data_IF_115052568075
#
_entry.id   IF_115052568075
#
_cell.length_a   1.000
_cell.length_b   1.000
_cell.length_c   1.000
_cell.angle_alpha   90.00
_cell.angle_beta   90.00
_cell.angle_gamma   90.00
#
_symmetry.space_group_name_H-M   'P 1'
#
loop_
_entity.id
_entity.type
_entity.pdbx_description
1 polymer ?
#
# COMPACT_ATOMS: atom_id res chain seq x y z
N UNK A 1 -2.50 -21.06 9.66
CA UNK A 1 -2.77 -19.77 9.38
C UNK A 1 -2.93 -19.40 7.97
N UNK A 2 -1.71 -19.67 7.12
CA UNK A 2 -1.60 -19.29 5.95
C UNK A 2 -2.76 -19.64 4.76
N UNK A 3 -3.27 -20.26 5.13
CA UNK A 3 -4.51 -20.40 4.36
C UNK A 3 -6.08 -19.73 4.50
N UNK A 4 -5.68 -18.85 5.69
CA UNK A 4 -7.00 -17.70 5.59
C UNK A 4 -6.65 -16.69 4.78
N UNK A 5 -7.86 -16.08 4.31
CA UNK A 5 -8.02 -14.73 3.64
C UNK A 5 -6.86 -13.89 4.38
N UNK A 6 -6.04 -12.87 4.43
CA UNK A 6 -5.36 -11.82 4.44
C UNK A 6 -6.12 -10.78 5.47
N UNK A 7 -7.47 -10.48 5.18
CA UNK A 7 -7.96 -9.73 5.65
C UNK A 7 -8.43 -10.26 7.49
N UNK A 8 -8.75 -11.57 7.18
CA UNK A 8 -9.07 -11.92 8.30
C UNK A 8 -8.01 -12.59 9.14
N UNK A 9 -6.79 -12.50 9.23
CA UNK A 9 -5.34 -12.65 9.22
C UNK A 9 -5.14 -11.15 10.21
N UNK A 10 -5.72 -10.43 9.91
CA UNK A 10 -5.57 -8.90 10.51
C UNK A 10 -6.44 -8.66 10.89
N UNK A 11 -8.19 -9.16 10.88
CA UNK A 11 -9.17 -8.90 11.87
C UNK A 11 -9.52 -9.71 12.76
N UNK A 12 -9.37 -11.23 12.45
CA UNK A 12 -10.31 -11.94 12.94
C UNK A 12 -9.18 -12.89 13.98
N UNK A 13 -7.79 -13.24 13.63
CA UNK A 13 -6.92 -13.90 13.89
C UNK A 13 -6.37 -13.38 15.75
N UNK A 14 -6.15 -12.08 15.94
CA UNK A 14 -5.73 -11.08 16.97
C UNK A 14 -6.94 -11.58 17.95
N UNK A 15 -8.40 -11.33 17.50
CA UNK A 15 -9.11 -11.36 18.36
C UNK A 15 -9.66 -13.28 19.33
N UNK A 16 -9.04 -14.47 18.23
CA UNK A 16 -9.23 -15.76 18.91
C UNK A 16 -8.64 -16.13 20.18
N UNK A 17 -7.41 -15.63 19.86
CA UNK A 17 -6.37 -16.03 21.02
C UNK A 17 -4.96 -15.48 21.01
N UNK A 18 -4.62 -15.36 22.04
CA UNK A 18 -2.98 -14.87 22.42
C UNK A 18 -1.86 -15.42 21.46
N UNK A 19 -2.42 -16.58 21.33
CA UNK A 19 -1.27 -17.89 20.59
C UNK A 19 -1.41 -17.39 19.16
N UNK A 20 -2.94 -17.04 18.46
CA UNK A 20 -2.84 -16.83 17.79
C UNK A 20 -2.39 -15.58 17.13
N UNK A 21 -2.54 -14.21 17.86
CA UNK A 21 -2.03 -13.29 17.58
C UNK A 21 -0.39 -13.32 17.47
N UNK A 22 -0.17 -14.15 18.39
CA UNK A 22 1.18 -14.11 18.61
C UNK A 22 2.06 -14.93 17.11
N UNK A 23 1.33 -16.00 16.31
CA UNK A 23 1.41 -16.40 15.37
C UNK A 23 1.28 -15.26 14.24
N UNK A 24 0.17 -14.21 14.14
CA UNK A 24 0.40 -13.33 12.85
C UNK A 24 1.98 -12.57 13.10
N UNK A 25 2.56 -12.16 14.58
CA UNK A 25 3.92 -11.76 14.48
C UNK A 25 5.46 -12.84 13.93
N UNK A 26 4.74 -13.37 13.13
CA UNK A 26 6.22 -14.34 12.22
C UNK A 26 6.43 -13.64 11.13
N UNK A 27 7.73 -13.85 11.24
CA UNK A 27 8.34 -12.75 10.00
C UNK A 27 8.12 -13.26 8.60
N UNK A 28 7.48 -14.75 8.52
CA UNK A 28 6.77 -15.15 7.05
C UNK A 28 5.44 -14.55 7.12
N UNK A 29 4.95 -14.77 7.73
CA UNK A 29 3.36 -13.98 7.82
C UNK A 29 3.61 -12.27 7.66
N UNK A 30 4.27 -11.96 7.70
CA UNK A 30 4.34 -10.46 8.02
C UNK A 30 4.51 -9.86 6.69
N UNK A 31 5.93 -11.02 6.25
CA UNK A 31 6.25 -10.64 4.74
C UNK A 31 4.69 -10.86 3.59
N UNK A 32 4.19 -11.91 3.95
CA UNK A 32 3.24 -12.04 3.15
C UNK A 32 2.16 -11.27 3.04
N UNK A 33 1.83 -10.40 4.91
CA UNK A 33 0.76 -9.66 4.68
C UNK A 33 1.34 -8.22 4.21
N UNK A 34 2.83 -7.80 3.63
CA UNK A 34 3.31 -7.04 3.24
C UNK A 34 3.73 -5.69 4.38
N UNK A 35 3.79 -6.14 5.86
CA UNK A 35 4.34 -5.50 6.58
C UNK A 35 6.01 -5.65 6.82
N UNK A 36 6.44 -6.71 6.69
CA UNK A 36 8.11 -6.82 6.40
C UNK A 36 8.48 -7.22 5.06
N UNK A 37 9.35 -6.93 4.73
CA UNK A 37 10.47 -7.02 3.46
C UNK A 37 10.71 -8.82 3.31
N UNK A 38 10.24 -8.38 1.90
CA UNK A 38 10.55 -9.95 0.81
C UNK A 38 11.53 -9.58 0.28
N UNK A 39 12.75 -9.91 0.04
CA UNK A 39 13.76 -9.30 -1.12
C UNK A 39 13.89 -10.66 -1.66
N UNK A 40 13.11 -11.97 -1.37
CA UNK A 40 13.45 -13.05 -2.12
C UNK A 40 12.11 -13.06 -3.13
N UNK A 41 11.37 -12.22 -3.38
CA UNK A 41 10.38 -12.05 -4.57
C UNK A 41 11.29 -11.51 -5.62
N UNK A 42 11.47 -12.20 -6.96
CA UNK A 42 11.44 -11.73 -8.36
C UNK A 42 10.61 -11.50 -9.00
N UNK A 43 9.46 -11.18 -8.63
CA UNK A 43 8.50 -10.71 -9.12
C UNK A 43 7.72 -10.21 -8.99
N UNK A 44 7.42 -8.28 -9.22
CA UNK A 44 6.79 -7.29 -8.43
C UNK A 44 5.22 -7.55 -8.56
N UNK A 45 4.86 -8.26 -7.21
CA UNK A 45 3.62 -8.36 -6.85
C UNK A 45 2.96 -6.66 -6.21
N UNK A 46 1.75 -6.23 -6.84
CA UNK A 46 1.03 -5.21 -5.70
C UNK A 46 0.64 -5.93 -4.32
N UNK A 47 0.43 -5.25 -3.07
CA UNK A 47 -0.37 -5.77 -1.81
C UNK A 47 -2.18 -5.64 -2.39
N UNK A 48 -2.60 -7.23 -2.45
CA UNK A 48 -3.79 -6.79 -2.97
C UNK A 48 -5.05 -6.18 -1.59
N UNK A 49 -4.33 -6.14 -0.49
CA UNK A 49 -5.17 -5.40 0.28
C UNK A 49 -5.23 -3.93 -0.03
N UNK A 50 -4.37 -3.46 -0.42
CA UNK A 50 -3.95 -1.95 -0.79
C UNK A 50 -4.71 -1.59 -1.95
N UNK A 51 -4.75 -2.78 -2.93
CA UNK A 51 -5.13 -2.30 -4.59
C UNK A 51 -7.09 -2.76 -4.23
N UNK A 52 -7.48 -3.47 -3.58
CA UNK A 52 -8.87 -3.28 -2.91
C UNK A 52 -9.21 -1.58 -2.60
N UNK A 53 -8.51 -1.05 -1.87
CA UNK A 53 -8.91 -0.11 -0.59
C UNK A 53 -8.03 1.20 -1.47
N UNK A 54 -7.24 1.01 -2.50
CA UNK A 54 -6.56 2.11 -3.08
C UNK A 54 -6.69 1.68 -4.84
N UNK A 55 -7.61 1.70 -5.69
CA UNK A 55 -7.36 0.65 -6.85
C UNK A 55 -6.95 2.05 -7.49
N UNK A 56 -6.86 3.05 -7.55
CA UNK A 56 -6.52 4.39 -8.11
C UNK A 56 -5.14 4.58 -7.82
N UNK A 57 -4.55 3.86 -7.00
CA UNK A 57 -2.88 4.05 -6.58
C UNK A 57 -2.20 3.04 -7.58
N UNK A 58 -3.05 1.78 -7.98
CA UNK A 58 -2.50 0.99 -8.50
C UNK A 58 -3.19 0.52 -9.83
N UNK A 59 -4.13 1.30 -10.39
CA UNK A 59 -4.68 1.39 -11.67
C UNK A 59 -3.55 2.24 -12.64
N UNK A 60 -2.60 1.69 -13.22
CA UNK A 60 -2.05 2.53 -14.02
C UNK A 60 -0.49 1.60 -14.63
N UNK A 61 -0.31 0.30 -14.40
CA UNK A 61 0.73 -0.06 -15.95
C UNK A 61 0.00 -0.35 -16.86
N UNK A 62 -0.57 0.86 -17.75
CA UNK A 62 -0.76 0.30 -19.05
C UNK A 62 -2.11 1.14 -19.64
N UNK A 63 -2.87 1.22 -18.79
CA UNK A 63 -4.54 2.22 -18.94
C UNK A 63 -4.38 3.47 -19.29
N UNK A 64 -4.64 4.08 -20.37
CA UNK A 64 -4.85 5.46 -20.50
C UNK A 64 -5.81 5.79 -19.86
N UNK A 65 -6.25 5.39 -18.92
CA UNK A 65 -8.06 5.42 -17.72
C UNK A 65 -7.46 6.92 -16.95
N UNK A 66 -8.12 7.78 -16.60
CA UNK A 66 -7.97 8.75 -15.66
C UNK A 66 -8.07 8.73 -14.47
N UNK A 67 -7.70 8.69 -13.85
CA UNK A 67 -7.76 7.49 -12.38
C UNK A 67 -9.01 8.37 -11.56
N UNK A 68 -9.67 7.42 -10.73
CA UNK A 68 -10.78 8.12 -10.60
C UNK A 68 -10.72 8.11 -8.62
N UNK A 69 -10.11 9.06 -8.62
CA UNK A 69 -9.54 9.75 -7.38
C UNK A 69 -11.19 10.26 -5.95
N UNK A 70 -11.84 10.54 -6.85
CA UNK A 70 -13.14 10.99 -6.18
C UNK A 70 -14.10 9.60 -5.37
N UNK A 71 -13.79 8.74 -6.28
CA UNK A 71 -14.75 6.75 -5.85
C UNK A 71 -13.73 6.46 -4.80
N UNK A 72 -12.65 7.09 -4.49
CA UNK A 72 -11.50 6.74 -3.33
C UNK A 72 -12.49 6.51 -1.96
N UNK A 73 -11.99 5.54 -0.96
CA UNK A 73 -12.80 5.19 0.22
C UNK A 73 -12.72 6.68 1.36
N UNK A 74 -11.77 8.00 1.28
CA UNK A 74 -11.88 8.67 1.82
C UNK A 74 -12.56 9.85 1.59
N UNK A 75 -13.40 9.41 0.08
CA UNK A 75 -14.60 10.86 -0.01
C UNK A 75 -15.88 10.51 0.78
N UNK A 76 -16.09 9.58 0.78
CA UNK A 76 -16.77 8.82 2.02
C UNK A 76 -16.60 8.60 3.53
N UNK A 77 -15.13 8.25 3.99
CA UNK A 77 -15.07 7.52 4.95
C UNK A 77 -13.75 8.37 5.62
N UNK A 78 -13.61 9.63 5.59
CA UNK A 78 -12.12 10.70 5.69
C UNK A 78 -11.66 10.49 6.78
N UNK A 79 -12.13 10.27 7.98
CA UNK A 79 -12.55 10.25 9.53
C UNK A 79 -11.75 8.75 9.87
N UNK A 80 -11.72 7.57 8.63
CA UNK A 80 -11.26 6.74 9.09
C UNK A 80 -9.43 6.26 8.46
N UNK A 81 -9.15 6.84 7.28
CA UNK A 81 -8.52 7.26 6.54
C UNK A 81 -7.39 8.31 6.85
N UNK A 82 -7.69 9.38 7.63
CA UNK A 82 -7.40 9.83 8.26
C UNK A 82 -5.96 9.67 9.95
N UNK A 83 -6.11 8.93 9.81
CA UNK A 83 -5.98 7.98 11.05
C UNK A 83 -4.63 7.30 11.45
N UNK A 84 -3.58 8.14 11.96
CA UNK A 84 -2.15 7.92 11.45
C UNK A 84 -1.84 6.57 12.49
N UNK A 85 -2.68 6.05 12.81
CA UNK A 85 -2.26 4.23 13.86
C UNK A 85 -3.00 3.04 12.45
N UNK A 86 -3.64 3.40 11.72
CA UNK A 86 -3.80 1.94 10.57
C UNK A 86 -2.55 1.33 10.58
N UNK A 87 -3.16 0.23 10.16
CA UNK A 87 -2.14 -1.03 9.60
C UNK A 87 -2.01 -1.11 8.35
N UNK A 88 -2.96 -0.23 7.77
CA UNK A 88 -2.73 -0.09 5.76
C UNK A 88 -1.32 0.78 5.79
N UNK A 89 -1.48 1.76 6.60
CA UNK A 89 -0.22 2.80 6.11
C UNK A 89 1.47 2.38 6.54
N UNK A 90 1.33 1.23 7.20
CA UNK A 90 2.53 0.81 7.78
C UNK A 90 2.86 -0.38 6.19
N UNK A 91 1.66 -1.11 5.51
CA UNK A 91 2.06 -1.84 4.75
C UNK A 91 3.06 -1.33 3.26
N UNK A 92 3.80 -1.99 2.98
CA UNK A 92 4.32 -2.44 1.33
C UNK A 92 3.13 -2.14 0.27
N UNK A 93 3.33 -1.67 -0.59
CA UNK A 93 3.09 -1.39 -1.89
C UNK A 93 2.87 -2.25 -2.45
N UNK A 94 4.36 -2.84 -2.98
CA UNK A 94 4.88 -4.21 -3.70
C UNK A 94 5.78 -4.75 -2.90
N UNK A 95 6.02 -6.10 -3.82
CA UNK A 95 7.02 -6.74 -3.11
C UNK A 95 7.76 -7.81 -4.59
N UNK A 96 9.08 -7.35 -4.95
CA UNK A 96 10.21 -6.79 -3.93
C UNK A 96 9.90 -5.77 -3.29
N UNK A 97 10.25 -4.58 -2.33
CA UNK A 97 9.82 -3.57 -1.84
C UNK A 97 10.95 -2.19 -3.09
N UNK A 98 10.05 -1.46 -3.02
CA UNK A 98 10.19 -0.21 -4.33
C UNK A 98 11.05 0.26 -3.34
N UNK A 99 12.50 0.62 -3.70
CA UNK A 99 13.52 1.05 -3.21
C UNK A 99 13.57 2.80 -3.72
N UNK A 100 12.88 3.47 -4.89
CA UNK A 100 12.70 4.82 -5.60
C UNK A 100 11.68 5.14 -5.96
N UNK A 101 10.85 6.14 -5.76
CA UNK A 101 9.58 7.05 -6.01
C UNK A 101 9.88 7.90 -6.72
N UNK A 102 9.15 8.11 -7.93
CA UNK A 102 9.05 9.00 -8.92
C UNK A 102 7.71 9.83 -8.55
N UNK A 103 7.42 11.04 -8.28
CA UNK A 103 6.42 12.01 -8.53
C UNK A 103 6.70 12.84 -9.54
N UNK A 104 5.90 12.71 -10.19
CA UNK A 104 5.60 13.76 -11.12
C UNK A 104 4.44 14.63 -11.71
N UNK A 105 4.58 15.89 -11.20
CA UNK A 105 3.58 16.58 -11.31
C UNK A 105 3.39 17.52 -12.62
N UNK A 106 2.46 17.48 -13.47
CA UNK A 106 2.02 18.18 -14.93
C UNK A 106 0.78 19.37 -14.87
N UNK A 107 1.26 20.24 -15.01
CA UNK A 107 -0.09 21.50 -15.06
C UNK A 107 0.11 22.08 -15.57
N UNK A 108 -1.19 21.78 -16.39
CA UNK A 108 -1.26 22.53 -17.76
C UNK A 108 -2.04 23.96 -17.77
N UNK A 109 -1.66 25.06 -17.90
CA UNK A 109 -2.45 26.43 -17.78
C UNK A 109 -1.81 27.01 -19.50
N UNK A 110 -1.36 28.32 -19.50
CA UNK A 110 -0.67 29.42 -20.26
C UNK A 110 0.60 28.30 -21.00
N UNK A 111 0.87 27.52 -19.96
CA UNK A 111 1.86 26.42 -20.80
C UNK A 111 1.86 25.30 -20.09
N UNK A 112 2.72 23.84 -20.99
CA UNK A 112 3.19 22.84 -20.11
C UNK A 112 3.82 23.18 -19.05
N UNK A 113 3.87 22.97 -18.34
CA UNK A 113 4.86 22.71 -17.05
C UNK A 113 4.65 21.60 -16.21
N UNK A 114 6.05 20.81 -16.02
CA UNK A 114 6.49 19.58 -15.14
C UNK A 114 7.37 19.69 -14.25
N UNK A 115 7.15 19.30 -13.14
CA UNK A 115 7.82 19.30 -11.80
C UNK A 115 7.94 17.68 -11.30
N UNK A 116 9.08 17.11 -11.06
CA UNK A 116 9.41 16.12 -10.68
C UNK A 116 10.32 15.72 -9.20
N UNK A 117 9.84 15.36 -8.43
CA UNK A 117 10.51 14.74 -6.97
C UNK A 117 10.86 13.31 -7.08
N UNK A 118 12.05 13.03 -6.34
CA UNK A 118 12.66 11.70 -6.18
C UNK A 118 12.77 11.22 -4.50
N UNK A 119 11.83 10.43 -4.25
CA UNK A 119 12.23 9.65 -2.64
C UNK A 119 13.23 8.53 -3.38
N UNK A 120 14.66 8.74 -2.67
CA UNK A 120 15.69 7.39 -3.18
C UNK A 120 15.83 7.17 -1.55
N UNK A 121 16.35 6.22 -1.65
CA UNK A 121 16.52 4.85 -0.23
C UNK A 121 15.70 4.55 0.36
N UNK A 122 14.57 4.05 -0.14
CA UNK A 122 13.72 4.03 0.47
C UNK A 122 13.42 2.36 0.92
N UNK A 123 13.65 1.48 2.33
CA UNK A 123 13.52 0.46 2.92
C UNK A 123 12.42 -0.01 2.75
N UNK A 124 11.41 -0.20 1.39
CA UNK A 124 10.26 -0.20 0.76
C UNK A 124 9.27 0.89 0.53
N UNK A 125 8.58 1.01 -0.58
CA UNK A 125 7.45 2.26 -0.25
C UNK A 125 6.43 1.36 0.23
N UNK A 126 6.05 2.85 1.64
CA UNK A 126 4.89 2.07 2.50
C UNK A 126 3.73 2.85 1.75
N UNK A 127 2.65 2.76 2.20
CA UNK A 127 0.85 2.88 1.46
C UNK A 127 1.05 4.52 2.34
N UNK A 128 1.36 4.98 3.60
CA UNK A 128 1.31 5.86 4.59
C UNK A 128 1.80 7.24 3.60
N UNK A 129 3.23 6.62 3.62
CA UNK A 129 4.47 7.59 3.08
C UNK A 129 3.59 8.06 1.45
N UNK A 130 3.43 7.13 0.24
CA UNK A 130 2.74 7.29 -0.89
C UNK A 130 1.17 8.17 -0.48
N UNK A 131 0.37 8.07 0.27
CA UNK A 131 -0.57 8.66 0.70
C UNK A 131 -0.71 9.96 1.27
N UNK A 132 0.47 10.10 1.59
CA UNK A 132 0.41 11.47 2.71
C UNK A 132 1.29 12.36 1.47
N UNK A 133 1.85 12.18 0.12
CA UNK A 133 2.14 13.26 -1.14
C UNK A 133 1.06 14.00 -1.36
#
# INVERSE_FOLDING_TARGET
LSHLPMRDLLTIAPLVSRTWQASTLSPELQRSLFFELDASATEPINNPLLEELFPSFFEGRGSDETPRWEAMPWATASAAFQRADTSWRRMLVTQPPTQTLVVTQKSEGQGTSERQGVLEDLSGLRMGVLYDL
#
